data_IF_113174884580
#
_entry.id   IF_113174884580
#
_cell.length_a   1.000
_cell.length_b   1.000
_cell.length_c   1.000
_cell.angle_alpha   90.00
_cell.angle_beta   90.00
_cell.angle_gamma   90.00
#
_symmetry.space_group_name_H-M   'P 1'
#
loop_
_entity.id
_entity.type
_entity.pdbx_description
1 polymer ?
#
# COMPACT_ATOMS: atom_id res chain seq x y z
N UNK A 1 -17.28 8.87 4.58
CA UNK A 1 -17.65 7.58 3.14
C UNK A 1 -16.56 7.42 2.46
N UNK A 2 -16.15 5.99 2.58
CA UNK A 2 -15.54 5.45 1.79
C UNK A 2 -15.85 5.39 0.10
N UNK A 3 -15.06 6.30 -0.71
CA UNK A 3 -16.09 6.84 -2.25
C UNK A 3 -15.23 5.37 -3.10
N UNK A 4 -16.15 4.13 -3.19
CA UNK A 4 -15.30 2.92 -3.40
C UNK A 4 -15.31 2.82 -4.84
N UNK A 5 -15.65 3.66 -5.48
CA UNK A 5 -15.59 3.79 -7.19
C UNK A 5 -14.45 4.66 -7.72
N UNK A 6 -13.52 4.79 -7.15
CA UNK A 6 -12.12 5.40 -7.71
C UNK A 6 -11.16 4.19 -7.44
N UNK A 7 -10.62 3.64 -8.38
CA UNK A 7 -9.82 2.44 -7.85
C UNK A 7 -8.13 3.25 -7.31
N UNK A 8 -8.03 4.35 -7.48
CA UNK A 8 -6.74 4.85 -6.71
C UNK A 8 -7.23 5.26 -5.43
N UNK A 9 -8.22 5.50 -5.24
CA UNK A 9 -8.69 5.69 -3.41
C UNK A 9 -8.78 4.54 -2.39
N UNK A 10 -8.97 3.34 -3.15
CA UNK A 10 -9.32 2.17 -2.89
C UNK A 10 -7.53 1.67 -2.72
N UNK A 11 -6.88 2.22 -3.73
CA UNK A 11 -5.49 1.14 -3.60
C UNK A 11 -4.80 2.53 -2.10
N UNK A 12 -4.92 3.81 -1.87
CA UNK A 12 -4.45 4.42 -0.93
C UNK A 12 -4.68 3.84 0.54
N UNK A 13 -5.92 3.48 0.40
CA UNK A 13 -6.41 3.46 1.52
C UNK A 13 -6.00 1.59 2.00
N UNK A 14 -5.95 0.68 0.94
CA UNK A 14 -5.55 -0.68 1.08
C UNK A 14 -3.75 -0.45 1.73
N UNK A 15 -2.87 0.59 0.99
CA UNK A 15 -1.78 0.57 1.07
C UNK A 15 -1.86 1.22 2.74
N UNK A 16 -2.11 2.42 3.55
CA UNK A 16 -2.46 2.75 4.48
C UNK A 16 -2.49 1.58 5.34
N UNK A 17 -3.62 0.92 5.25
CA UNK A 17 -4.39 -0.55 6.08
C UNK A 17 -2.91 -1.54 6.30
N UNK A 18 -2.11 -1.44 5.12
CA UNK A 18 -1.31 -2.72 5.18
C UNK A 18 0.15 -2.13 5.90
N UNK A 19 0.25 -0.57 5.70
CA UNK A 19 1.20 -0.15 6.41
C UNK A 19 0.88 0.21 8.35
N UNK A 20 -0.27 0.28 9.00
CA UNK A 20 -0.76 0.64 9.66
C UNK A 20 -0.28 -0.78 10.61
N UNK A 21 -0.66 -2.05 9.58
CA UNK A 21 -0.63 -3.84 10.12
C UNK A 21 0.92 -4.11 10.27
N UNK A 22 1.61 -3.40 9.19
CA UNK A 22 3.34 -3.63 9.08
C UNK A 22 3.69 -3.34 10.87
N UNK A 23 3.28 -1.78 10.87
CA UNK A 23 3.44 -1.31 12.47
C UNK A 23 3.07 -1.95 13.56
N UNK A 24 1.54 -2.09 13.64
CA UNK A 24 1.03 -2.77 14.62
C UNK A 24 1.77 -4.53 14.99
N UNK A 25 2.20 -5.33 13.98
CA UNK A 25 2.92 -6.04 14.08
C UNK A 25 4.71 -6.10 14.99
N UNK A 26 5.14 -5.20 14.09
CA UNK A 26 6.34 -4.91 14.87
C UNK A 26 6.22 -4.44 16.30
N UNK A 27 5.21 -3.57 16.73
CA UNK A 27 4.90 -3.14 17.81
C UNK A 27 4.45 -4.68 18.78
N UNK A 28 3.69 -5.47 18.35
CA UNK A 28 3.46 -6.35 18.79
C UNK A 28 4.79 -7.18 19.38
N UNK A 29 5.78 -7.94 18.33
CA UNK A 29 6.76 -8.71 18.29
C UNK A 29 7.94 -7.77 19.16
N UNK A 30 7.88 -6.55 19.50
CA UNK A 30 8.51 -6.45 20.53
C UNK A 30 8.31 -6.16 22.04
N UNK A 31 7.11 -6.21 22.16
CA UNK A 31 6.35 -6.37 23.43
C UNK A 31 5.81 -7.94 23.92
N UNK A 32 5.92 -8.87 23.01
CA UNK A 32 5.93 -10.33 22.86
C UNK A 32 7.09 -10.44 23.59
N UNK A 33 7.59 -11.79 24.63
CA UNK A 33 8.20 -12.24 25.58
C UNK A 33 8.43 -13.30 24.91
N UNK A 34 7.72 -14.64 24.17
CA UNK A 34 7.70 -15.44 23.74
C UNK A 34 8.48 -15.51 22.40
N UNK A 35 9.86 -15.98 21.84
CA UNK A 35 10.19 -15.75 20.96
C UNK A 35 9.42 -16.66 20.23
N UNK A 36 8.84 -17.68 19.90
CA UNK A 36 8.35 -18.15 18.69
C UNK A 36 6.86 -16.96 18.17
N UNK A 37 6.28 -16.17 19.42
CA UNK A 37 5.02 -15.56 18.62
C UNK A 37 6.49 -13.85 18.02
N UNK A 38 7.12 -13.96 18.87
CA UNK A 38 8.25 -12.95 18.18
C UNK A 38 8.66 -12.81 16.66
N UNK A 39 9.16 -14.59 16.67
CA UNK A 39 9.27 -15.03 15.07
C UNK A 39 8.21 -14.36 14.10
N UNK A 40 7.19 -14.92 14.58
CA UNK A 40 6.22 -15.01 13.24
C UNK A 40 5.13 -13.36 13.31
N UNK A 41 5.56 -12.90 14.41
CA UNK A 41 4.99 -11.19 14.56
C UNK A 41 5.90 -10.33 13.20
N UNK A 42 7.53 -10.66 13.53
CA UNK A 42 8.28 -10.37 12.76
C UNK A 42 7.87 -10.91 11.46
N UNK A 43 7.98 -11.61 10.90
CA UNK A 43 7.44 -12.51 9.49
C UNK A 43 6.74 -11.63 8.78
N UNK A 44 5.05 -11.57 10.06
CA UNK A 44 3.98 -10.92 9.32
C UNK A 44 4.35 -9.64 9.20
N UNK A 45 4.85 -8.83 9.64
CA UNK A 45 5.02 -7.62 9.58
C UNK A 45 5.99 -7.28 8.52
N UNK A 46 7.25 -7.87 7.93
CA UNK A 46 7.63 -8.35 6.52
C UNK A 46 6.74 -8.45 5.09
N UNK A 47 5.47 -8.89 5.61
CA UNK A 47 4.59 -9.77 4.87
C UNK A 47 4.09 -8.73 4.51
N UNK A 48 3.41 -7.74 4.84
CA UNK A 48 2.50 -6.56 5.08
C UNK A 48 3.34 -5.31 4.59
N UNK A 49 4.63 -5.13 4.57
CA UNK A 49 5.25 -4.23 3.91
C UNK A 49 5.98 -4.78 2.68
N UNK A 50 5.86 -5.81 2.08
CA UNK A 50 5.59 -6.36 1.03
C UNK A 50 4.91 -6.05 0.08
N UNK A 51 3.65 -6.44 0.68
CA UNK A 51 2.02 -6.02 -0.07
C UNK A 51 2.03 -4.39 -0.42
N UNK A 52 2.13 -3.45 0.77
CA UNK A 52 2.05 -2.72 0.67
C UNK A 52 2.88 -1.72 0.02
N UNK A 53 4.16 -2.28 -0.69
CA UNK A 53 5.22 -1.74 -1.77
C UNK A 53 4.64 -2.42 -3.34
N UNK A 54 3.90 -3.45 -3.25
CA UNK A 54 3.14 -4.02 -4.76
C UNK A 54 2.36 -3.29 -4.96
N UNK A 55 1.51 -2.70 -3.75
CA UNK A 55 0.54 -1.63 -4.75
C UNK A 55 0.76 -0.43 -4.26
N UNK A 56 1.72 0.42 -3.67
CA UNK A 56 2.51 1.58 -3.82
C UNK A 56 2.99 1.78 -6.07
N UNK A 57 3.59 0.39 -6.38
CA UNK A 57 4.02 0.05 -7.51
C UNK A 57 2.93 0.31 -8.52
N UNK A 58 1.98 -0.38 -8.18
CA UNK A 58 0.69 -0.33 -8.98
C UNK A 58 -0.01 1.33 -9.49
N UNK A 59 -0.24 1.42 -8.04
CA UNK A 59 -0.59 3.12 -7.72
C UNK A 59 0.39 3.99 -8.55
N UNK A 60 1.56 3.89 -8.41
CA UNK A 60 2.64 4.45 -9.60
C UNK A 60 2.31 4.12 -11.23
N UNK A 61 2.39 3.52 -11.47
CA UNK A 61 1.77 2.68 -13.07
C UNK A 61 0.40 3.19 -13.17
N UNK A 62 -0.53 3.78 -12.43
CA UNK A 62 -1.56 3.91 -12.56
C UNK A 62 -1.98 5.47 -12.86
N UNK A 63 -1.31 6.46 -11.83
CA UNK A 63 -0.82 8.05 -11.90
C UNK A 63 -0.09 8.33 -12.98
N UNK A 64 1.03 7.31 -13.87
CA UNK A 64 1.76 7.40 -14.78
C UNK A 64 0.66 7.59 -15.80
N UNK A 65 0.04 6.46 -15.67
CA UNK A 65 -0.83 6.22 -17.40
C UNK A 65 -1.69 7.57 -17.55
N UNK A 66 -2.35 7.50 -16.04
CA UNK A 66 -3.56 9.25 -15.92
C UNK A 66 -2.88 10.34 -16.54
N UNK A 67 -1.59 10.64 -16.04
CA UNK A 67 -0.29 11.79 -16.17
C UNK A 67 -0.29 11.38 -17.63
N UNK A 68 0.09 10.11 -18.63
CA UNK A 68 0.02 10.20 -19.87
C UNK A 68 -0.57 10.17 -20.97
N UNK A 69 -1.65 10.29 -20.53
CA UNK A 69 -3.03 10.08 -21.54
C UNK A 69 -3.18 11.47 -21.30
N UNK A 70 -3.69 12.36 -19.68
CA UNK A 70 -3.76 13.61 -20.28
C UNK A 70 -2.94 14.52 -20.61
N UNK A 71 -1.33 14.35 -20.98
CA UNK A 71 -0.79 14.92 -21.50
C UNK A 71 -1.19 14.57 -23.22
N UNK A 72 -1.15 13.52 -23.69
CA UNK A 72 -1.93 12.92 -25.06
C UNK A 72 -2.83 14.04 -25.68
N UNK A 73 -3.66 13.88 -24.49
CA UNK A 73 -5.27 14.53 -24.94
C UNK A 73 -5.14 16.28 -24.91
N UNK A 74 -4.15 16.75 -24.62
CA UNK A 74 -3.80 18.04 -24.42
C UNK A 74 -2.89 18.38 -25.89
N UNK A 75 -2.34 17.61 -26.74
CA UNK A 75 -1.45 17.62 -27.84
C UNK A 75 -2.17 17.13 -29.08
N UNK A 76 -3.67 16.62 -28.62
CA UNK A 76 -4.47 16.29 -29.53
C UNK A 76 -5.47 17.54 -29.53
N UNK A 77 -5.52 18.74 -28.83
CA UNK A 77 -5.79 19.87 -29.27
C UNK A 77 -5.71 21.13 -30.11
N UNK A 78 -4.45 21.08 -30.68
CA UNK A 78 -3.77 21.94 -31.56
C UNK A 78 -3.61 21.13 -32.58
#
# INVERSE_FOLDING_TARGET
MMNQDDPISVLETLIETCRDGEKGYKDAAEHVKRPDLKAFFAEQSVERGRFARELEAELAQERVRICCWRNAQSLDRY
#
